data_IF_289909630879
#
_entry.id   IF_289909630879
#
_cell.length_a   1.000
_cell.length_b   1.000
_cell.length_c   1.000
_cell.angle_alpha   90.00
_cell.angle_beta   90.00
_cell.angle_gamma   90.00
#
_symmetry.space_group_name_H-M   'P 1'
#
loop_
_entity.id
_entity.type
_entity.pdbx_description
1 polymer ?
#
# COMPACT_ATOMS: atom_id res chain seq x y z
N UNK A 1 -14.42 11.27 20.39
CA UNK A 1 -14.67 11.49 18.97
C UNK A 1 -14.98 10.13 18.50
N UNK A 2 -16.12 10.66 17.64
CA UNK A 2 -16.76 8.84 16.97
C UNK A 2 -15.69 7.77 16.50
N UNK A 3 -15.73 6.80 17.33
CA UNK A 3 -15.22 5.83 16.74
C UNK A 3 -15.71 4.92 15.69
N UNK A 4 -15.76 4.94 14.23
CA UNK A 4 -16.03 4.19 13.22
C UNK A 4 -15.29 2.68 12.94
N UNK A 5 -15.50 1.55 13.20
CA UNK A 5 -15.23 0.44 13.19
C UNK A 5 -15.14 -0.14 11.86
N UNK A 6 -14.49 -0.77 11.48
CA UNK A 6 -14.41 -1.88 10.22
C UNK A 6 -15.69 -2.27 9.85
N UNK A 7 -16.21 -1.38 9.11
CA UNK A 7 -17.46 -1.78 8.36
C UNK A 7 -18.19 -3.31 7.95
N UNK A 8 -16.71 -3.93 7.48
CA UNK A 8 -16.62 -5.43 6.76
C UNK A 8 -15.95 -6.47 7.60
N UNK A 9 -16.17 -5.88 9.30
CA UNK A 9 -16.17 -6.94 10.41
C UNK A 9 -17.16 -7.40 11.08
N UNK A 10 -17.84 -8.56 10.61
CA UNK A 10 -18.91 -9.11 10.89
C UNK A 10 -18.68 -9.75 12.19
N UNK A 11 -17.18 -9.77 12.68
CA UNK A 11 -17.68 -10.69 14.14
C UNK A 11 -18.53 -10.04 15.27
N UNK A 12 -19.70 -10.71 15.66
CA UNK A 12 -20.63 -10.11 16.70
C UNK A 12 -20.33 -9.65 17.97
N UNK A 13 -20.05 -8.81 18.56
CA UNK A 13 -19.56 -8.10 19.43
C UNK A 13 -20.18 -8.86 20.70
N UNK A 14 -20.93 -9.67 20.35
CA UNK A 14 -21.78 -10.41 21.62
C UNK A 14 -22.46 -12.04 21.29
N UNK A 15 -21.48 -12.78 20.45
CA UNK A 15 -21.36 -13.90 20.63
C UNK A 15 -20.65 -14.95 21.36
N UNK A 16 -21.38 -15.47 22.37
CA UNK A 16 -20.64 -16.34 23.11
C UNK A 16 -20.24 -17.31 22.80
N UNK A 17 -18.67 -17.27 23.83
CA UNK A 17 -17.59 -18.03 23.54
C UNK A 17 -17.32 -19.71 23.09
N UNK A 18 -18.92 -20.28 22.80
CA UNK A 18 -19.29 -21.51 22.73
C UNK A 18 -19.42 -22.65 21.85
N UNK A 19 -19.61 -21.61 20.28
CA UNK A 19 -19.52 -22.23 18.97
C UNK A 19 -18.87 -22.61 18.39
N UNK A 20 -17.78 -23.47 18.02
CA UNK A 20 -16.73 -24.58 17.31
C UNK A 20 -16.16 -23.33 16.38
N UNK A 21 -15.02 -22.92 17.15
CA UNK A 21 -14.07 -21.91 16.16
C UNK A 21 -13.59 -22.18 14.82
N UNK A 22 -13.84 -22.14 14.17
CA UNK A 22 -13.18 -21.72 12.45
C UNK A 22 -13.11 -20.54 13.26
N UNK A 23 -11.83 -20.60 13.59
CA UNK A 23 -11.60 -19.02 14.65
C UNK A 23 -10.53 -18.27 13.27
N UNK A 24 -12.40 -16.81 13.15
CA UNK A 24 -12.53 -16.01 12.43
C UNK A 24 -11.04 -15.37 12.08
N UNK A 25 -9.85 -15.21 11.67
CA UNK A 25 -9.09 -14.64 11.67
C UNK A 25 -8.99 -13.35 11.44
N UNK A 26 -8.73 -12.39 12.75
CA UNK A 26 -8.81 -10.74 12.84
C UNK A 26 -8.84 -10.13 11.70
N UNK A 27 -9.30 -9.01 11.42
CA UNK A 27 -9.48 -8.23 9.92
C UNK A 27 -8.22 -7.84 9.77
N UNK A 28 -7.31 -7.89 8.68
CA UNK A 28 -6.52 -7.17 8.07
C UNK A 28 -6.41 -5.97 8.63
N UNK A 29 -4.57 -5.26 9.18
CA UNK A 29 -4.38 -4.30 9.75
C UNK A 29 -5.03 -3.12 8.41
N UNK A 30 -6.32 -2.96 8.45
CA UNK A 30 -6.40 -1.32 7.12
C UNK A 30 -7.66 -0.67 7.60
N UNK A 31 -7.34 0.63 7.70
CA UNK A 31 -8.49 1.48 7.32
C UNK A 31 -8.90 2.15 6.39
N UNK A 32 -10.22 2.26 6.36
CA UNK A 32 -10.82 3.16 5.43
C UNK A 32 -11.10 4.77 5.81
N UNK A 33 -10.89 5.46 4.58
CA UNK A 33 -10.90 6.75 4.56
C UNK A 33 -11.75 7.22 3.36
N UNK A 34 -13.09 8.07 3.93
CA UNK A 34 -13.88 8.46 2.72
C UNK A 34 -13.63 10.06 2.73
N UNK A 35 -13.24 10.44 1.26
CA UNK A 35 -12.88 11.52 1.22
C UNK A 35 -13.85 12.15 0.12
N UNK A 36 -13.91 13.52 -0.11
CA UNK A 36 -14.58 14.09 -1.16
C UNK A 36 -13.47 14.56 -2.03
N UNK A 37 -13.59 14.90 -2.95
CA UNK A 37 -12.74 15.37 -4.25
C UNK A 37 -13.83 16.27 -4.73
N UNK A 38 -13.65 17.48 -5.07
CA UNK A 38 -13.85 18.30 -6.35
C UNK A 38 -13.17 18.20 -7.37
N UNK A 39 -13.68 18.27 -8.63
CA UNK A 39 -12.58 18.17 -9.65
C UNK A 39 -12.62 19.93 -10.19
N UNK A 40 -11.53 20.38 -10.54
CA UNK A 40 -11.42 21.53 -10.81
C UNK A 40 -12.21 21.74 -12.09
N UNK A 41 -13.01 22.99 -12.59
CA UNK A 41 -13.50 23.55 -13.84
C UNK A 41 -12.32 23.85 -15.15
N UNK A 42 -12.65 22.72 -15.98
CA UNK A 42 -11.90 23.31 -17.48
C UNK A 42 -12.18 24.83 -17.84
N UNK A 43 -11.68 25.69 -17.77
CA UNK A 43 -12.06 27.55 -17.98
C UNK A 43 -12.74 27.52 -19.44
N UNK A 44 -12.10 26.97 -20.81
CA UNK A 44 -12.71 27.15 -21.90
C UNK A 44 -13.69 26.29 -22.64
N UNK A 45 -14.07 25.23 -22.21
CA UNK A 45 -15.14 24.47 -23.26
C UNK A 45 -16.11 24.09 -22.47
N UNK A 46 -16.24 24.45 -21.69
CA UNK A 46 -17.60 23.13 -20.14
C UNK A 46 -18.80 24.32 -19.90
N UNK A 47 -20.07 24.14 -20.49
CA UNK A 47 -20.89 24.41 -19.82
C UNK A 47 -21.22 23.06 -18.72
N UNK A 48 -19.77 22.71 -18.28
CA UNK A 48 -20.25 21.48 -17.10
C UNK A 48 -20.60 22.01 -15.98
N UNK A 49 -21.11 20.88 -14.89
CA UNK A 49 -21.53 21.08 -13.48
C UNK A 49 -20.31 20.53 -12.58
N UNK A 50 -20.21 21.40 -11.82
CA UNK A 50 -19.31 21.30 -10.44
C UNK A 50 -19.33 19.87 -10.48
N UNK A 51 -18.32 18.82 -10.26
CA UNK A 51 -18.47 17.46 -10.26
C UNK A 51 -17.38 17.18 -8.90
N UNK A 52 -18.26 16.81 -7.85
CA UNK A 52 -17.82 15.96 -6.55
C UNK A 52 -17.94 14.69 -6.38
N UNK A 53 -16.69 14.07 -6.06
CA UNK A 53 -16.71 12.69 -6.28
C UNK A 53 -16.36 12.34 -4.92
N UNK A 54 -17.39 11.10 -3.71
CA UNK A 54 -16.49 10.68 -2.89
C UNK A 54 -16.07 9.29 -3.22
N UNK A 55 -14.50 9.28 -2.54
CA UNK A 55 -14.14 8.43 -2.92
C UNK A 55 -13.88 7.57 -1.44
N UNK A 56 -13.34 6.19 -1.47
CA UNK A 56 -12.95 5.57 -0.49
C UNK A 56 -11.96 4.70 -0.80
N UNK A 57 -11.01 5.21 -0.04
CA UNK A 57 -9.60 4.87 0.07
C UNK A 57 -8.85 4.34 1.49
N UNK A 58 -7.54 4.01 1.50
CA UNK A 58 -7.24 2.59 2.52
C UNK A 58 -5.91 3.68 2.93
N UNK A 59 -5.51 3.39 4.54
CA UNK A 59 -4.69 3.03 4.92
C UNK A 59 -3.89 1.93 5.55
N UNK A 60 -2.53 1.62 5.34
CA UNK A 60 -2.29 0.34 5.44
C UNK A 60 -1.75 0.36 7.15
N UNK A 61 -0.94 1.57 7.42
CA UNK A 61 -0.42 1.46 8.73
C UNK A 61 -0.35 3.04 9.16
N UNK A 62 -0.37 3.15 11.04
CA UNK A 62 0.20 4.30 11.88
C UNK A 62 1.58 4.40 11.80
N UNK A 63 2.53 5.33 11.81
CA UNK A 63 3.52 5.29 12.15
C UNK A 63 4.03 6.67 12.96
N UNK A 64 4.11 5.58 14.60
CA UNK A 64 4.13 6.42 15.96
C UNK A 64 5.31 8.13 15.69
N UNK A 65 4.46 8.72 16.03
CA UNK A 65 5.04 10.26 16.71
C UNK A 65 5.37 10.34 17.94
N UNK A 66 6.13 10.93 18.24
CA UNK A 66 6.32 11.96 19.29
C UNK A 66 5.25 12.72 20.24
N UNK A 67 4.73 12.72 21.42
CA UNK A 67 3.14 13.08 21.83
C UNK A 67 3.20 14.04 21.25
N UNK A 68 1.99 15.29 20.93
CA UNK A 68 1.74 16.27 20.53
C UNK A 68 2.14 16.28 18.98
N UNK A 69 2.79 15.53 18.13
CA UNK A 69 2.65 15.60 16.74
C UNK A 69 1.39 15.18 15.93
N UNK A 70 1.40 15.78 14.63
CA UNK A 70 0.02 15.11 13.91
C UNK A 70 0.53 13.87 13.57
N UNK A 71 -0.48 12.59 13.60
CA UNK A 71 -0.35 11.70 13.17
C UNK A 71 -0.04 11.28 11.64
N UNK A 72 1.51 10.23 11.46
CA UNK A 72 1.52 9.78 10.10
C UNK A 72 1.21 8.65 9.50
N UNK A 73 0.45 8.60 8.57
CA UNK A 73 -0.02 7.63 7.68
C UNK A 73 0.71 7.22 6.94
N UNK A 74 0.81 5.81 6.62
CA UNK A 74 1.53 4.92 5.52
C UNK A 74 0.59 4.21 4.81
N UNK A 75 0.90 3.89 3.17
CA UNK A 75 0.66 3.31 2.42
C UNK A 75 1.89 2.15 2.37
N UNK A 76 1.61 0.73 2.87
CA UNK A 76 2.57 -0.03 2.64
C UNK A 76 2.48 -0.58 1.29
N UNK A 77 3.86 -1.37 0.39
CA UNK A 77 3.48 -1.92 -0.90
C UNK A 77 4.58 -2.70 -1.11
N UNK A 78 5.09 -4.23 -1.82
CA UNK A 78 6.05 -4.84 -1.79
C UNK A 78 6.31 -5.06 -3.55
N UNK A 79 7.27 -4.35 -3.67
CA UNK A 79 7.96 -5.39 -5.22
C UNK A 79 8.20 -6.65 -4.94
N UNK A 80 8.40 -7.29 -6.14
CA UNK A 80 9.09 -8.50 -6.33
C UNK A 80 10.06 -9.46 -7.47
N UNK A 81 10.92 -9.88 -7.00
CA UNK A 81 11.86 -9.97 -7.50
C UNK A 81 11.86 -11.65 -7.87
N UNK A 82 11.72 -11.97 -9.45
CA UNK A 82 12.34 -13.91 -8.81
C UNK A 82 14.13 -13.48 -9.73
N UNK A 83 14.79 -13.84 -8.91
CA UNK A 83 15.97 -13.90 -9.29
C UNK A 83 16.99 -14.63 -10.58
N UNK A 84 16.42 -13.89 -11.75
CA UNK A 84 16.69 -14.50 -13.02
C UNK A 84 17.89 -14.28 -13.33
N UNK A 85 18.72 -14.96 -14.07
CA UNK A 85 19.97 -15.41 -14.59
C UNK A 85 20.30 -14.74 -16.08
N UNK A 86 19.01 -14.18 -16.57
CA UNK A 86 18.97 -13.60 -18.08
C UNK A 86 18.80 -12.44 -18.15
N UNK A 87 17.75 -12.08 -17.57
CA UNK A 87 16.58 -11.24 -17.72
C UNK A 87 16.81 -9.33 -16.67
N UNK A 88 17.46 -9.95 -15.74
CA UNK A 88 18.42 -8.58 -14.64
C UNK A 88 19.56 -8.57 -14.61
N UNK A 89 20.03 -7.56 -15.16
CA UNK A 89 21.95 -7.42 -15.60
C UNK A 89 21.75 -6.89 -13.67
N UNK A 90 21.08 -6.87 -13.23
CA UNK A 90 21.27 -6.35 -11.47
C UNK A 90 20.48 -7.13 -10.47
N UNK A 91 21.08 -8.34 -9.56
CA UNK A 91 20.31 -8.70 -9.01
C UNK A 91 19.99 -7.89 -7.39
N UNK A 92 19.09 -7.49 -6.80
CA UNK A 92 18.68 -7.30 -5.99
C UNK A 92 19.56 -7.55 -4.73
N UNK A 93 20.12 -8.61 -4.24
CA UNK A 93 20.56 -9.15 -3.40
C UNK A 93 21.85 -8.28 -3.40
N UNK A 94 22.58 -7.74 -4.25
CA UNK A 94 24.23 -7.48 -4.22
C UNK A 94 23.55 -5.61 -4.46
N UNK A 95 23.09 -5.82 -5.03
CA UNK A 95 22.62 -4.34 -5.64
C UNK A 95 21.84 -3.44 -4.54
N UNK A 96 20.49 -3.41 -3.81
CA UNK A 96 19.95 -3.27 -3.19
C UNK A 96 20.89 -2.33 -1.93
N UNK A 97 21.86 -2.86 -2.00
CA UNK A 97 23.03 -1.76 -0.33
C UNK A 97 23.25 -0.83 -1.27
N UNK A 98 24.12 -1.07 -2.39
CA UNK A 98 24.91 0.41 -2.87
C UNK A 98 24.26 1.20 -4.30
N UNK A 99 22.98 1.02 -4.93
CA UNK A 99 22.31 0.98 -6.32
C UNK A 99 20.92 0.89 -6.11
N UNK A 100 20.29 1.25 -4.63
CA UNK A 100 18.69 1.74 -4.81
C UNK A 100 17.84 2.60 -5.53
N UNK A 101 18.59 3.54 -6.05
CA UNK A 101 17.53 4.74 -7.07
C UNK A 101 17.97 3.81 -8.45
N UNK A 102 19.43 3.09 -8.59
CA UNK A 102 19.33 2.28 -9.97
C UNK A 102 17.84 0.96 -10.49
N UNK A 103 17.98 0.56 -9.25
CA UNK A 103 17.01 -0.79 -8.97
C UNK A 103 15.50 -0.14 -8.90
N UNK A 104 15.28 0.95 -8.09
CA UNK A 104 13.90 2.05 -8.33
C UNK A 104 13.86 2.29 -9.90
N UNK A 105 14.52 2.89 -10.50
CA UNK A 105 14.50 3.11 -11.64
C UNK A 105 14.35 2.34 -12.82
N UNK A 106 14.34 0.84 -12.46
CA UNK A 106 14.47 -0.06 -13.69
C UNK A 106 13.46 -0.70 -12.95
N UNK A 107 12.27 -1.14 -11.53
CA UNK A 107 11.36 -1.11 -11.68
C UNK A 107 10.19 -0.15 -11.93
N UNK A 108 10.54 0.91 -11.88
CA UNK A 108 9.60 2.10 -12.49
C UNK A 108 9.38 1.76 -14.05
N UNK A 109 10.49 1.46 -14.61
CA UNK A 109 10.32 1.03 -16.24
C UNK A 109 9.66 0.04 -16.38
N UNK A 110 9.94 -0.93 -15.82
CA UNK A 110 9.43 -2.37 -15.84
C UNK A 110 7.85 -3.10 -15.42
N UNK A 111 7.54 -1.84 -14.17
CA UNK A 111 6.47 -1.88 -13.34
C UNK A 111 5.22 -0.91 -13.63
N UNK A 112 5.92 -0.17 -14.28
CA UNK A 112 5.18 1.81 -14.15
C UNK A 112 4.05 1.36 -14.11
N UNK A 113 3.28 0.66 -14.83
CA UNK A 113 1.56 0.69 -14.42
C UNK A 113 0.87 0.73 -13.22
N UNK A 114 1.78 -0.69 -12.50
CA UNK A 114 1.74 -1.27 -10.85
C UNK A 114 1.64 0.26 -10.13
N UNK A 115 3.48 0.55 -10.37
CA UNK A 115 3.57 1.73 -8.78
C UNK A 115 3.06 2.88 -9.43
N UNK A 116 2.16 3.31 -10.58
CA UNK A 116 1.63 4.43 -11.18
C UNK A 116 0.25 4.63 -9.55
N UNK A 117 -0.15 3.34 -9.94
CA UNK A 117 -1.69 2.51 -9.87
C UNK A 117 -1.43 3.02 -7.68
N UNK A 118 -0.11 2.47 -7.14
CA UNK A 118 0.01 2.27 -5.96
C UNK A 118 0.23 4.17 -5.02
N UNK A 119 0.86 4.28 -5.86
CA UNK A 119 0.96 6.18 -5.80
C UNK A 119 -0.22 6.74 -6.26
N UNK A 120 -0.87 6.30 -6.90
CA UNK A 120 -2.26 7.35 -7.32
C UNK A 120 -3.10 7.02 -6.17
N UNK A 121 -2.95 5.61 -5.64
CA UNK A 121 -3.96 5.53 -4.68
C UNK A 121 -3.38 5.86 -3.14
N UNK A 122 -2.07 5.82 -2.72
CA UNK A 122 -1.34 6.70 -1.78
C UNK A 122 -2.07 8.08 -1.90
N UNK A 123 -1.92 8.90 -2.36
CA UNK A 123 -2.28 10.55 -3.03
C UNK A 123 -3.51 10.51 -2.64
N UNK A 124 -4.65 9.88 -3.22
CA UNK A 124 -5.83 9.86 -3.20
C UNK A 124 -6.30 9.78 -1.40
N UNK A 125 -5.71 8.69 -0.95
CA UNK A 125 -6.05 8.14 0.65
C UNK A 125 -5.10 9.68 1.33
N UNK A 126 -4.49 10.14 1.21
CA UNK A 126 -3.45 11.57 1.70
C UNK A 126 -3.06 10.61 2.60
N UNK A 127 -1.99 9.66 2.11
CA UNK A 127 -0.96 9.35 3.46
C UNK A 127 -0.09 9.82 3.35
N UNK A 128 0.77 10.80 4.55
CA UNK A 128 1.71 11.07 4.54
C UNK A 128 3.33 10.00 3.54
N UNK A 129 3.36 9.05 4.11
CA UNK A 129 4.66 8.32 3.73
C UNK A 129 4.76 7.09 2.83
N UNK A 130 5.19 6.67 2.06
CA UNK A 130 5.20 5.71 0.92
C UNK A 130 5.98 4.57 1.77
N UNK A 131 5.68 3.45 2.10
CA UNK A 131 6.55 2.55 1.85
C UNK A 131 6.51 1.02 0.98
N UNK A 132 7.49 0.93 0.50
CA UNK A 132 7.92 -0.11 -0.31
C UNK A 132 8.86 -0.90 -0.50
N UNK A 133 8.45 -2.31 0.19
CA UNK A 133 9.20 -3.82 0.68
C UNK A 133 9.72 -4.41 -0.77
N UNK A 134 10.96 -4.89 -0.55
CA UNK A 134 11.91 -5.31 -1.76
C UNK A 134 11.68 -6.75 -1.42
N UNK A 135 10.70 -7.78 -1.75
CA UNK A 135 10.73 -8.93 -1.68
C UNK A 135 11.23 -9.63 -2.69
N UNK A 136 12.18 -10.85 -2.63
CA UNK A 136 12.83 -11.81 -3.40
C UNK A 136 12.85 -13.19 -2.75
N UNK A 137 12.52 -14.25 -4.33
CA UNK A 137 12.68 -15.74 -3.55
C UNK A 137 13.75 -16.27 -2.99
N UNK A 138 13.47 -16.80 -2.06
CA UNK A 138 14.54 -17.62 -1.14
C UNK A 138 15.39 -18.10 -2.21
N UNK A 139 14.44 -18.60 -3.79
CA UNK A 139 15.44 -19.49 -4.62
C UNK A 139 15.08 -18.99 -5.95
N UNK A 140 15.40 -19.35 -7.22
CA UNK A 140 14.84 -19.09 -8.36
C UNK A 140 13.60 -19.84 -8.68
N UNK A 141 13.70 -21.15 -8.18
CA UNK A 141 12.92 -22.43 -8.41
C UNK A 141 11.97 -22.56 -7.67
N UNK A 142 11.96 -21.69 -6.26
CA UNK A 142 10.92 -21.69 -5.10
C UNK A 142 9.91 -20.95 -5.15
N UNK A 143 8.39 -20.79 -5.60
CA UNK A 143 7.97 -19.98 -5.51
C UNK A 143 7.00 -19.64 -3.87
N UNK A 144 7.27 -20.57 -3.29
CA UNK A 144 6.43 -20.49 -1.95
C UNK A 144 7.77 -19.95 -1.01
N UNK A 145 9.09 -20.09 -0.45
CA UNK A 145 9.45 -19.30 0.07
C UNK A 145 10.24 -18.10 -0.58
N UNK A 146 10.00 -16.90 0.26
CA UNK A 146 10.51 -15.03 0.12
C UNK A 146 11.21 -14.91 1.15
N UNK A 147 12.22 -13.89 0.40
CA UNK A 147 12.83 -13.28 1.71
C UNK A 147 12.68 -11.70 1.39
N UNK A 148 12.61 -10.82 2.71
CA UNK A 148 12.60 -9.43 2.44
C UNK A 148 14.15 -8.49 2.63
N UNK A 149 14.51 -8.03 1.45
CA UNK A 149 15.74 -7.50 1.56
C UNK A 149 15.75 -6.43 2.38
N UNK A 150 14.92 -5.34 1.75
CA UNK A 150 15.08 -4.29 2.52
C UNK A 150 13.41 -3.18 1.99
N UNK A 151 13.34 -2.37 2.92
CA UNK A 151 12.34 -1.51 2.61
C UNK A 151 12.67 0.09 3.02
N UNK A 152 11.89 0.76 1.94
CA UNK A 152 12.37 1.97 1.44
C UNK A 152 11.09 2.58 1.95
N UNK A 153 11.41 3.95 2.31
CA UNK A 153 9.96 5.29 2.91
C UNK A 153 10.36 6.29 1.63
#
# INVERSE_FOLDING_TARGET
ENEYPNPFDQRDEDEDEEEEEEEALPPSNVAYRYRKVDLPRVPEESKSRNISMIVRTEVDAYVPQPEGQEPVYAKIRALNEIPSTQQQKQPWRSSLESQKGAVLATEVHNNAFKLGRWVASALLAGTNVFKLGYVTRARMNDPFHHSLLSVQT
#
